data_IF_709246289207
#
_entry.id   IF_709246289207
#
_cell.length_a   1.000
_cell.length_b   1.000
_cell.length_c   1.000
_cell.angle_alpha   90.00
_cell.angle_beta   90.00
_cell.angle_gamma   90.00
#
_symmetry.space_group_name_H-M   'P 1'
#
loop_
_entity.id
_entity.type
_entity.pdbx_description
1 polymer ?
#
# COMPACT_ATOMS: atom_id res chain seq x y z
N UNK A 1 5.48 9.66 4.57
CA UNK A 1 3.96 8.74 5.22
C UNK A 1 4.72 8.73 6.19
N UNK A 2 5.51 8.06 6.76
CA UNK A 2 6.11 7.55 8.27
C UNK A 2 6.27 8.40 8.91
N UNK A 3 7.11 9.67 8.50
CA UNK A 3 7.71 10.88 9.65
C UNK A 3 6.50 11.34 10.36
N UNK A 4 5.11 11.45 9.23
CA UNK A 4 3.63 12.08 9.88
C UNK A 4 3.32 11.10 10.93
N UNK A 5 2.98 9.77 10.77
CA UNK A 5 2.67 9.06 11.85
C UNK A 5 3.05 8.78 13.09
N UNK A 6 4.79 9.24 12.86
CA UNK A 6 5.66 8.98 14.66
C UNK A 6 5.15 10.23 15.04
N UNK A 7 4.38 11.42 14.44
CA UNK A 7 4.55 12.17 15.28
C UNK A 7 3.58 12.23 16.31
N UNK A 8 2.12 11.46 15.93
CA UNK A 8 1.31 11.61 16.44
C UNK A 8 0.98 9.99 16.91
N UNK A 9 1.73 8.73 16.85
CA UNK A 9 1.57 7.72 16.71
C UNK A 9 2.75 7.54 18.23
N UNK A 10 2.60 6.63 19.46
CA UNK A 10 3.33 6.49 20.37
C UNK A 10 4.32 5.28 20.37
N UNK A 11 3.45 4.40 19.33
CA UNK A 11 4.11 2.67 19.00
C UNK A 11 4.50 2.68 17.95
N UNK A 12 5.54 2.15 17.19
CA UNK A 12 5.50 1.47 15.80
C UNK A 12 4.51 0.95 14.78
N UNK A 13 4.17 1.60 13.41
CA UNK A 13 3.34 1.43 12.75
C UNK A 13 3.35 -0.13 12.53
N UNK A 14 2.85 -1.00 12.62
CA UNK A 14 2.34 -2.59 11.85
C UNK A 14 1.65 -2.59 10.94
N UNK A 15 0.51 -2.17 10.33
CA UNK A 15 -0.09 -2.05 9.06
C UNK A 15 -0.57 -0.53 8.95
N UNK A 16 -0.74 -0.31 7.42
CA UNK A 16 -1.33 0.59 7.05
C UNK A 16 -2.30 0.53 5.74
N UNK A 17 -3.57 1.50 5.93
CA UNK A 17 -4.57 0.74 4.86
C UNK A 17 -4.25 2.23 4.01
N UNK A 18 -4.11 2.12 2.35
CA UNK A 18 -4.16 3.15 1.64
C UNK A 18 -5.44 3.38 0.81
N UNK A 19 -6.37 4.54 0.92
CA UNK A 19 -7.38 4.45 0.00
C UNK A 19 -6.80 5.49 -1.40
N UNK A 20 -7.31 4.58 -2.33
CA UNK A 20 -6.51 5.38 -3.86
C UNK A 20 -5.45 5.19 -3.47
N UNK A 21 -4.84 3.98 -3.85
CA UNK A 21 -3.39 3.61 -3.71
C UNK A 21 -3.06 3.70 -4.99
N UNK A 22 -3.92 3.92 -6.05
CA UNK A 22 -3.16 3.96 -7.25
C UNK A 22 -2.34 2.85 -7.84
N UNK A 23 -1.51 3.31 -9.00
CA UNK A 23 -0.38 2.11 -9.23
C UNK A 23 0.63 1.78 -7.86
N UNK A 24 0.40 1.80 -6.66
CA UNK A 24 0.79 1.58 -5.63
C UNK A 24 2.28 2.01 -5.62
N UNK A 25 2.78 2.76 -5.93
CA UNK A 25 4.00 3.74 -5.21
C UNK A 25 4.48 3.71 -3.89
N UNK A 26 3.17 4.43 -3.15
CA UNK A 26 3.77 4.73 -1.45
C UNK A 26 3.65 3.48 -0.66
N UNK A 27 2.62 2.20 -1.00
CA UNK A 27 2.14 1.07 -1.02
C UNK A 27 3.61 0.07 -0.80
N UNK A 28 4.40 0.38 -2.20
CA UNK A 28 6.04 -0.26 -2.33
C UNK A 28 6.45 0.24 -1.09
N UNK A 29 7.20 1.37 -1.16
CA UNK A 29 7.74 2.36 -0.70
C UNK A 29 7.79 1.71 1.29
N UNK A 30 6.35 1.49 1.75
CA UNK A 30 6.11 1.25 3.44
C UNK A 30 6.29 -0.04 3.63
N UNK A 31 5.89 -1.36 2.12
CA UNK A 31 6.11 -2.32 2.43
C UNK A 31 7.97 -3.10 2.31
N UNK A 32 8.89 -2.02 1.75
CA UNK A 32 10.29 -1.67 1.64
C UNK A 32 11.04 -1.46 3.10
N UNK A 33 9.98 -1.01 4.29
CA UNK A 33 10.63 -0.71 5.76
C UNK A 33 9.72 -1.34 6.33
N UNK A 34 8.95 -2.55 5.54
CA UNK A 34 8.68 -3.67 7.05
C UNK A 34 7.09 -3.76 7.28
N UNK A 35 6.64 -2.34 6.73
CA UNK A 35 5.27 -2.38 7.56
C UNK A 35 3.95 -3.09 6.35
N UNK A 36 3.12 -3.52 6.68
CA UNK A 36 2.49 -4.39 6.12
C UNK A 36 1.36 -3.28 5.45
N UNK A 37 0.52 -3.42 4.34
CA UNK A 37 -0.42 -2.33 3.49
C UNK A 37 -1.34 -3.49 2.80
N UNK A 38 -2.40 -2.78 3.13
CA UNK A 38 -3.64 -3.36 2.48
C UNK A 38 -4.14 -1.77 1.73
N UNK A 39 -3.84 -1.93 -0.12
CA UNK A 39 -4.46 -1.17 -0.29
C UNK A 39 -5.62 -1.25 -1.75
N UNK A 40 -5.96 -0.55 -1.52
CA UNK A 40 -7.39 -0.20 -1.88
C UNK A 40 -7.61 1.11 -3.35
N UNK A 41 -7.87 0.35 -4.35
CA UNK A 41 -8.27 1.13 -5.65
C UNK A 41 -9.72 1.00 -6.19
N UNK A 42 -10.35 2.69 -7.09
CA UNK A 42 -11.73 1.91 -7.94
C UNK A 42 -11.20 1.51 -9.37
N UNK A 43 -10.07 1.89 -9.62
CA UNK A 43 -9.73 1.68 -10.94
C UNK A 43 -8.94 -0.10 -11.08
N UNK A 44 -9.47 -0.82 -11.83
CA UNK A 44 -8.79 -2.06 -12.11
C UNK A 44 -7.85 -2.11 -12.41
N UNK A 45 -7.14 -0.80 -14.35
CA UNK A 45 -6.27 -0.86 -14.33
C UNK A 45 -4.91 -0.46 -13.67
N UNK A 46 -5.31 0.03 -12.34
CA UNK A 46 -4.61 0.98 -11.58
C UNK A 46 -3.99 -0.14 -10.98
N UNK A 47 -4.64 -0.93 -10.27
CA UNK A 47 -3.97 -1.88 -9.54
C UNK A 47 -3.57 -3.46 -10.30
N UNK A 48 -3.77 -3.65 -11.69
CA UNK A 48 -3.04 -4.60 -12.72
C UNK A 48 -1.46 -3.82 -12.61
N UNK A 49 -1.14 -2.67 -12.74
CA UNK A 49 -0.05 -2.20 -12.72
C UNK A 49 0.39 -2.17 -11.26
N UNK A 50 -0.30 -1.89 -10.15
CA UNK A 50 0.54 -1.84 -9.08
C UNK A 50 0.73 -3.64 -8.75
N UNK A 51 0.05 -4.47 -9.15
CA UNK A 51 0.56 -6.20 -9.25
C UNK A 51 1.69 -6.48 -9.58
N UNK A 52 1.72 -5.84 -10.97
CA UNK A 52 3.17 -6.04 -11.44
C UNK A 52 4.30 -5.48 -11.07
N UNK A 53 4.21 -4.70 -10.57
CA UNK A 53 5.20 -3.71 -9.74
C UNK A 53 5.87 -4.76 -8.85
N UNK A 54 4.70 -4.95 -8.16
CA UNK A 54 5.86 -5.83 -7.07
C UNK A 54 5.81 -7.15 -6.95
N UNK A 55 5.86 -7.89 -7.83
CA UNK A 55 5.86 -9.43 -8.75
C UNK A 55 7.70 -8.92 -9.26
N UNK A 56 7.08 -7.97 -9.87
CA UNK A 56 9.00 -7.23 -11.05
C UNK A 56 9.60 -7.26 -9.09
N UNK A 57 9.59 -6.81 -8.50
CA UNK A 57 10.44 -6.14 -7.48
C UNK A 57 10.52 -7.17 -6.18
N UNK A 58 10.09 -8.40 -6.24
CA UNK A 58 10.34 -9.37 -4.97
C UNK A 58 9.62 -8.84 -3.65
N UNK A 59 8.66 -8.18 -3.78
CA UNK A 59 8.30 -7.07 -2.81
C UNK A 59 7.07 -8.17 -1.90
N UNK A 60 7.02 -8.42 -0.62
CA UNK A 60 6.02 -8.91 0.30
C UNK A 60 5.43 -7.76 1.19
N UNK A 61 4.49 -8.54 1.50
CA UNK A 61 3.58 -7.33 2.69
C UNK A 61 2.48 -6.03 2.06
N UNK A 62 2.09 -6.50 1.02
CA UNK A 62 0.94 -6.09 0.17
C UNK A 62 0.23 -6.82 -0.40
N UNK A 63 -0.88 -6.07 -0.03
CA UNK A 63 -2.53 -6.44 -0.46
C UNK A 63 -3.00 -6.12 -1.11
N UNK A 64 -3.70 -6.06 -2.25
CA UNK A 64 -4.82 -5.32 -3.21
C UNK A 64 -5.85 -5.68 -3.29
N UNK A 65 -6.77 -4.53 -2.77
CA UNK A 65 -8.25 -4.51 -3.51
C UNK A 65 -8.98 -3.64 -4.26
N UNK A 66 -9.32 -4.49 -5.38
CA UNK A 66 -10.58 -3.33 -5.73
C UNK A 66 -11.42 -3.61 -4.76
N UNK A 67 -11.99 -1.88 -4.56
CA UNK A 67 -13.20 -1.46 -3.86
C UNK A 67 -14.51 -0.52 -5.33
N UNK A 68 -15.31 -1.19 -5.63
CA UNK A 68 -16.48 -0.50 -5.84
C UNK A 68 -17.82 -0.35 -5.41
N UNK A 69 -17.90 0.99 -5.06
CA UNK A 69 -18.88 1.39 -4.64
C UNK A 69 -20.13 1.54 -4.83
N UNK A 70 -20.85 -0.52 -4.59
CA UNK A 70 -22.24 -0.48 -4.42
C UNK A 70 -22.76 -0.03 -3.49
#
# INVERSE_FOLDING_TARGET
MVNIANRYLSKPIEQILEIGCGTGNHSIELAKKGIKVDALDTDLKMLEIAKHKINYSNISGIEFYHCSGE
#
